data_IF_320930330976
#
_entry.id   IF_320930330976
#
_cell.length_a   1.000
_cell.length_b   1.000
_cell.length_c   1.000
_cell.angle_alpha   90.00
_cell.angle_beta   90.00
_cell.angle_gamma   90.00
#
_symmetry.space_group_name_H-M   'P 1'
#
loop_
_entity.id
_entity.type
_entity.pdbx_description
1 polymer ?
#
# COMPACT_ATOMS: atom_id res chain seq x y z
N UNK A 1 73.27 33.99 30.43
CA UNK A 1 71.87 33.08 29.87
C UNK A 1 71.06 33.15 30.13
N UNK A 2 70.31 33.76 28.90
CA UNK A 2 69.09 34.05 28.44
C UNK A 2 68.78 34.23 26.94
N UNK A 3 68.09 33.46 26.67
CA UNK A 3 67.50 33.56 24.94
C UNK A 3 66.51 34.83 25.34
N UNK A 4 66.08 35.26 24.37
CA UNK A 4 64.77 36.45 24.35
C UNK A 4 63.45 35.68 24.25
N UNK A 5 62.67 35.49 24.68
CA UNK A 5 60.99 34.01 25.15
C UNK A 5 60.91 35.18 23.94
N UNK A 6 60.76 36.23 23.39
CA UNK A 6 60.00 36.50 22.53
C UNK A 6 59.80 36.05 21.10
N UNK A 7 60.65 35.35 20.64
CA UNK A 7 60.85 34.66 19.34
C UNK A 7 60.08 33.60 19.25
N UNK A 8 60.36 32.30 20.25
CA UNK A 8 59.82 31.04 20.78
C UNK A 8 58.07 31.58 20.94
N UNK A 9 57.33 32.07 21.04
CA UNK A 9 56.09 32.86 21.16
C UNK A 9 55.57 32.97 20.04
N UNK A 10 56.16 33.49 19.29
CA UNK A 10 55.53 34.24 17.91
C UNK A 10 55.41 32.78 17.20
N UNK A 11 56.85 31.89 17.37
CA UNK A 11 56.99 31.35 16.32
C UNK A 11 55.41 29.64 16.94
N UNK A 12 55.81 29.52 18.32
CA UNK A 12 54.40 28.53 18.66
C UNK A 12 52.99 29.17 18.04
N UNK A 13 52.76 30.59 18.10
CA UNK A 13 51.38 31.16 17.93
C UNK A 13 51.27 30.84 15.94
N UNK A 14 52.08 30.89 15.70
CA UNK A 14 52.33 30.75 14.30
C UNK A 14 51.99 29.56 13.69
N UNK A 15 52.58 28.35 14.40
CA UNK A 15 52.58 26.98 14.62
C UNK A 15 51.15 26.50 14.78
N UNK A 16 50.49 27.01 16.35
CA UNK A 16 49.00 26.67 16.27
C UNK A 16 48.39 27.11 15.24
N UNK A 17 48.29 28.48 14.94
CA UNK A 17 47.59 29.22 13.98
C UNK A 17 47.81 28.50 12.64
N UNK A 18 48.63 27.66 12.21
CA UNK A 18 48.91 26.81 10.91
C UNK A 18 48.35 25.69 11.13
N UNK A 19 48.18 24.87 12.20
CA UNK A 19 47.56 23.73 12.66
C UNK A 19 45.36 24.24 13.05
N UNK A 20 45.61 24.63 13.27
CA UNK A 20 43.75 25.52 13.42
C UNK A 20 43.52 25.67 11.69
N UNK A 21 44.33 26.17 10.64
CA UNK A 21 43.75 26.57 9.35
C UNK A 21 43.90 25.08 8.90
N UNK A 22 44.47 24.06 9.04
CA UNK A 22 44.68 23.01 8.54
C UNK A 22 43.59 21.90 8.70
N UNK A 23 43.39 22.02 10.16
CA UNK A 23 42.03 21.47 10.81
C UNK A 23 40.56 21.80 9.97
N UNK A 24 40.77 23.03 10.17
CA UNK A 24 39.66 23.61 9.76
C UNK A 24 39.20 23.35 8.18
N UNK A 25 40.03 23.46 6.89
CA UNK A 25 40.22 23.16 5.63
C UNK A 25 39.94 21.47 5.69
N UNK A 26 40.27 20.78 6.58
CA UNK A 26 40.08 19.12 6.75
C UNK A 26 39.00 19.14 6.72
N UNK A 27 38.29 19.93 7.96
CA UNK A 27 36.29 19.47 8.12
C UNK A 27 35.78 19.90 6.98
N UNK A 28 36.55 20.93 6.63
CA UNK A 28 35.55 21.47 5.64
C UNK A 28 35.45 20.82 4.37
N UNK A 29 36.23 20.19 3.74
CA UNK A 29 36.98 19.02 3.00
C UNK A 29 35.81 17.46 3.27
N UNK A 30 36.17 17.49 4.13
CA UNK A 30 34.98 16.25 4.43
C UNK A 30 33.38 16.45 4.71
N UNK A 31 33.46 17.47 5.20
CA UNK A 31 31.97 17.87 5.34
C UNK A 31 31.43 18.02 3.98
N UNK A 32 32.41 18.30 2.37
CA UNK A 32 31.40 18.74 1.13
C UNK A 32 32.25 16.78 0.77
N UNK A 33 32.98 16.28 1.17
CA UNK A 33 33.00 14.99 0.60
C UNK A 33 31.58 13.90 1.45
N UNK A 34 31.14 14.20 2.65
CA UNK A 34 29.82 13.53 2.94
C UNK A 34 28.68 14.50 2.14
N UNK A 35 28.65 15.41 2.21
CA UNK A 35 27.74 16.04 1.23
C UNK A 35 27.38 15.53 -0.26
N UNK A 36 28.70 15.40 -0.94
CA UNK A 36 28.51 14.87 -2.31
C UNK A 36 28.45 13.22 -1.86
N UNK A 37 28.65 12.44 -1.02
CA UNK A 37 28.08 11.04 -1.45
C UNK A 37 26.79 10.79 -0.71
N UNK A 38 26.38 12.03 -0.13
CA UNK A 38 24.88 11.59 0.13
C UNK A 38 24.27 11.97 -1.02
N UNK A 39 24.18 13.35 -1.61
CA UNK A 39 23.94 13.55 -2.70
C UNK A 39 23.63 12.43 -4.08
N UNK A 40 24.98 12.00 -3.93
CA UNK A 40 25.05 10.73 -4.85
C UNK A 40 24.60 9.33 -5.09
N UNK A 41 24.10 9.09 -3.64
CA UNK A 41 23.43 8.25 -3.06
C UNK A 41 22.05 8.42 -3.36
N UNK A 42 21.73 9.39 -2.89
CA UNK A 42 20.44 9.98 -2.89
C UNK A 42 19.83 10.27 -4.75
N UNK A 43 20.73 10.46 -5.57
CA UNK A 43 20.89 10.57 -7.12
C UNK A 43 20.91 9.20 -7.70
N UNK A 44 21.54 8.20 -7.29
CA UNK A 44 21.39 6.59 -7.60
C UNK A 44 20.14 6.10 -7.09
N UNK A 45 19.74 6.39 -5.85
CA UNK A 45 18.16 5.68 -5.22
C UNK A 45 16.94 6.45 -6.06
N UNK A 46 17.44 7.73 -6.51
CA UNK A 46 16.27 8.37 -7.40
C UNK A 46 16.47 7.81 -9.01
N UNK A 47 17.34 7.52 -9.34
CA UNK A 47 17.74 6.54 -11.01
C UNK A 47 16.86 5.78 -10.88
N UNK A 48 17.04 4.81 -9.45
CA UNK A 48 16.26 3.06 -9.51
C UNK A 48 14.90 3.40 -9.38
N UNK A 49 13.90 4.21 -9.23
CA UNK A 49 12.60 4.99 -9.11
C UNK A 49 12.41 5.41 -10.33
N UNK A 50 12.49 4.59 -11.96
CA UNK A 50 11.68 5.51 -13.07
C UNK A 50 10.32 6.09 -12.77
N UNK A 51 9.87 7.29 -12.72
CA UNK A 51 8.90 7.97 -12.70
C UNK A 51 7.59 7.36 -13.78
N UNK A 52 8.15 6.72 -14.70
CA UNK A 52 7.47 6.30 -15.64
C UNK A 52 6.66 4.87 -15.15
N UNK A 53 7.35 3.97 -14.14
CA UNK A 53 7.39 3.18 -13.87
C UNK A 53 6.12 2.87 -12.67
N UNK A 54 6.63 4.12 -11.68
CA UNK A 54 5.97 4.68 -10.67
C UNK A 54 4.62 4.62 -10.68
N UNK A 55 4.21 5.68 -11.54
CA UNK A 55 2.59 6.27 -12.17
C UNK A 55 1.99 4.65 -12.77
N UNK A 56 2.81 3.81 -13.59
CA UNK A 56 1.74 2.95 -14.43
C UNK A 56 1.81 1.99 -13.10
N UNK A 57 2.38 1.61 -12.28
CA UNK A 57 2.14 0.58 -10.73
C UNK A 57 1.12 1.19 -9.70
N UNK A 58 1.21 2.70 -9.72
CA UNK A 58 0.29 3.41 -9.39
C UNK A 58 -1.57 3.14 -9.84
N UNK A 59 -1.28 3.11 -11.14
CA UNK A 59 -2.19 2.92 -12.00
C UNK A 59 -3.41 1.49 -11.58
N UNK A 60 -1.95 0.54 -11.72
CA UNK A 60 -1.95 -1.32 -11.84
C UNK A 60 -2.94 -1.37 -10.34
N UNK A 61 -2.29 -0.43 -9.45
CA UNK A 61 -2.98 -0.69 -7.83
C UNK A 61 -4.31 -0.31 -7.51
N UNK A 62 -4.66 0.58 -8.36
CA UNK A 62 -5.91 1.54 -8.69
C UNK A 62 -6.90 0.30 -9.78
N UNK A 63 -6.18 -0.64 -10.15
CA UNK A 63 -7.42 -0.71 -11.35
C UNK A 63 -7.99 -2.13 -10.03
N UNK A 64 -9.32 -1.99 -10.61
CA UNK A 64 -10.95 -2.59 -9.97
C UNK A 64 -10.25 -3.95 -9.88
N UNK A 65 -9.03 -4.90 -10.89
CA UNK A 65 -8.64 -6.34 -10.77
C UNK A 65 -7.92 -6.65 -9.46
N UNK A 66 -7.18 -5.75 -8.81
CA UNK A 66 -6.88 -5.47 -7.67
C UNK A 66 -7.50 -4.94 -6.28
N UNK A 67 -8.26 -4.45 -6.18
CA UNK A 67 -9.78 -4.27 -5.69
C UNK A 67 -10.34 -5.35 -4.83
N UNK A 68 -10.76 -6.26 -6.73
CA UNK A 68 -11.57 -7.45 -6.54
C UNK A 68 -10.94 -8.36 -5.70
N UNK A 69 -9.19 -8.93 -5.96
CA UNK A 69 -8.35 -9.73 -5.19
C UNK A 69 -8.70 -9.47 -3.82
N UNK A 70 -8.49 -8.30 -3.41
CA UNK A 70 -8.10 -7.47 -1.53
C UNK A 70 -9.99 -8.05 -1.29
N UNK A 71 -10.81 -7.38 -1.78
CA UNK A 71 -12.39 -8.06 -1.47
C UNK A 71 -12.54 -9.90 -1.20
N UNK A 72 -11.90 -10.52 -2.25
CA UNK A 72 -12.62 -11.98 -2.33
C UNK A 72 -11.75 -12.07 -1.08
N UNK A 73 -10.62 -12.09 -0.54
CA UNK A 73 -9.74 -12.30 0.25
C UNK A 73 -10.50 -11.87 1.47
N UNK A 74 -10.48 -10.65 1.73
CA UNK A 74 -11.97 -10.23 2.99
C UNK A 74 -12.84 -11.26 3.00
N UNK A 75 -13.77 -11.58 2.01
CA UNK A 75 -14.57 -12.56 1.79
C UNK A 75 -14.55 -13.80 2.81
N UNK A 76 -13.34 -14.29 1.68
CA UNK A 76 -12.77 -15.97 2.53
C UNK A 76 -12.50 -15.65 3.65
N UNK A 77 -11.71 -14.90 4.25
CA UNK A 77 -10.82 -14.84 5.62
C UNK A 77 -12.10 -14.49 6.80
N UNK A 78 -13.65 -13.81 6.46
CA UNK A 78 -14.73 -14.23 6.89
C UNK A 78 -15.50 -15.30 7.34
N UNK A 79 -15.55 -15.65 5.78
CA UNK A 79 -16.37 -17.11 5.37
C UNK A 79 -15.94 -18.25 5.99
N UNK A 80 -14.28 -18.14 6.53
CA UNK A 80 -14.29 -19.38 7.29
C UNK A 80 -13.73 -18.87 8.56
N UNK A 81 -14.13 -18.00 9.00
CA UNK A 81 -14.75 -17.40 10.88
C UNK A 81 -15.94 -17.78 11.13
N UNK A 82 -16.69 -18.35 10.09
CA UNK A 82 -18.28 -18.67 10.33
C UNK A 82 -18.47 -20.26 10.73
N UNK A 83 -19.63 -20.48 11.45
CA UNK A 83 -20.33 -21.59 11.50
C UNK A 83 -20.56 -22.18 10.17
N UNK A 84 -20.81 -23.66 10.30
CA UNK A 84 -20.78 -24.61 9.48
C UNK A 84 -22.09 -24.66 8.76
N UNK A 85 -23.24 -23.69 9.28
CA UNK A 85 -24.70 -23.55 9.25
C UNK A 85 -24.87 -21.99 8.50
N UNK A 86 -24.51 -20.80 8.72
CA UNK A 86 -23.80 -19.96 8.00
C UNK A 86 -22.69 -19.64 6.56
N UNK A 87 -23.41 -18.35 5.76
CA UNK A 87 -22.65 -18.28 4.75
C UNK A 87 -22.70 -17.09 4.83
N UNK A 88 -21.79 -16.56 3.75
CA UNK A 88 -21.30 -14.42 3.75
C UNK A 88 -22.47 -13.91 3.48
N UNK A 89 -23.17 -13.31 3.62
CA UNK A 89 -24.04 -12.34 3.48
C UNK A 89 -23.29 -10.87 3.08
N UNK A 90 -23.90 -10.32 1.68
CA UNK A 90 -23.39 -9.26 1.84
C UNK A 90 -24.43 -7.94 1.91
N UNK A 91 -24.32 -6.73 2.66
CA UNK A 91 -24.92 -5.69 2.73
C UNK A 91 -24.79 -4.52 2.24
N UNK A 92 -25.54 -3.92 1.20
CA UNK A 92 -24.57 -2.63 1.12
C UNK A 92 -25.87 -2.11 1.43
N UNK A 93 -25.30 -0.41 1.80
CA UNK A 93 -25.72 0.59 2.84
C UNK A 93 -25.51 1.60 1.16
N UNK A 94 -27.07 2.34 0.92
CA UNK A 94 -27.18 3.41 -0.29
C UNK A 94 -28.34 4.10 0.55
N UNK A 95 -27.84 5.76 0.72
CA UNK A 95 -28.57 6.16 1.11
C UNK A 95 -30.39 6.23 1.72
N UNK A 96 -30.11 5.24 3.02
CA UNK A 96 -31.01 4.72 4.00
C UNK A 96 -32.09 3.57 3.14
N UNK A 97 -31.64 2.97 2.46
CA UNK A 97 -31.87 1.96 1.94
C UNK A 97 -30.88 0.68 1.88
N UNK A 98 -31.26 -0.66 2.16
CA UNK A 98 -29.99 -1.27 2.04
C UNK A 98 -30.79 -2.84 1.64
N UNK A 99 -29.89 -3.27 0.55
CA UNK A 99 -29.78 -4.56 0.32
C UNK A 99 -28.97 -5.52 0.33
N UNK A 100 -29.72 -6.88 1.04
CA UNK A 100 -29.05 -8.11 1.38
C UNK A 100 -28.92 -9.03 0.96
N UNK A 101 -28.01 -9.70 0.39
CA UNK A 101 -27.68 -10.94 -0.69
C UNK A 101 -26.43 -11.80 0.32
N UNK A 102 -26.97 -13.29 -0.51
CA UNK A 102 -25.96 -14.38 -0.42
C UNK A 102 -24.94 -13.81 -1.87
N UNK A 103 -23.78 -14.04 -1.35
CA UNK A 103 -23.00 -13.57 -2.90
C UNK A 103 -22.05 -14.89 -3.17
N UNK A 104 -22.30 -15.66 -4.47
CA UNK A 104 -21.77 -16.53 -4.89
C UNK A 104 -20.23 -16.45 -5.20
N UNK A 105 -20.26 -15.00 -5.96
CA UNK A 105 -19.33 -14.75 -6.93
C UNK A 105 -19.10 -13.26 -7.05
N UNK A 106 -17.58 -13.05 -7.72
CA UNK A 106 -17.47 -11.69 -7.73
C UNK A 106 -16.66 -11.73 -9.14
N UNK A 107 -16.58 -10.54 -9.56
CA UNK A 107 -16.08 -9.93 -11.02
C UNK A 107 -15.85 -8.75 -11.14
N UNK A 108 -14.86 -8.13 -12.30
CA UNK A 108 -14.46 -6.72 -12.57
C UNK A 108 -14.44 -6.55 -13.72
N UNK A 109 -14.35 -5.42 -14.10
CA UNK A 109 -13.86 -4.44 -15.05
C UNK A 109 -13.07 -3.16 -14.88
N UNK A 110 -11.53 -3.68 -15.35
CA UNK A 110 -10.97 -2.30 -15.48
C UNK A 110 -11.25 -1.45 -16.22
N UNK A 111 -11.05 -0.59 -16.06
CA UNK A 111 -10.17 0.28 -14.31
C UNK A 111 -11.01 0.24 -13.25
N UNK A 112 -12.13 0.05 -13.30
CA UNK A 112 -12.91 0.46 -12.05
C UNK A 112 -14.95 0.46 -11.57
N UNK A 113 -14.76 -0.92 -12.24
CA UNK A 113 -16.27 -1.77 -11.59
C UNK A 113 -15.81 -2.88 -11.16
N UNK A 114 -16.78 -3.16 -10.07
CA UNK A 114 -16.67 -4.47 -9.57
C UNK A 114 -18.29 -5.08 -9.84
N UNK A 115 -18.46 -6.45 -9.57
CA UNK A 115 -19.56 -7.41 -9.80
C UNK A 115 -19.81 -8.11 -8.79
N UNK A 116 -21.29 -8.24 -8.26
CA UNK A 116 -21.22 -8.58 -7.20
C UNK A 116 -22.55 -9.78 -8.07
N UNK A 117 -22.12 -11.15 -7.82
CA UNK A 117 -23.39 -11.87 -8.24
C UNK A 117 -23.55 -13.05 -6.79
N UNK A 118 -24.72 -13.24 -6.46
CA UNK A 118 -25.41 -13.60 -5.50
C UNK A 118 -26.79 -14.23 -5.73
N UNK A 119 -27.97 -14.46 -4.64
CA UNK A 119 -29.08 -14.64 -4.76
C UNK A 119 -29.78 -14.40 -3.53
N UNK A 120 -30.90 -13.69 -3.82
CA UNK A 120 -31.52 -13.01 -2.88
C UNK A 120 -31.85 -14.16 -1.39
N UNK A 121 -32.79 -13.56 -0.46
CA UNK A 121 -32.96 -14.63 0.80
C UNK A 121 -34.09 -15.37 -0.04
N UNK A 122 -35.10 -15.28 -0.89
CA UNK A 122 -36.34 -15.48 -1.75
C UNK A 122 -35.35 -17.13 -2.88
N UNK A 123 -33.77 -17.18 -2.72
CA UNK A 123 -33.16 -17.61 -3.61
C UNK A 123 -33.35 -17.30 -4.96
N UNK A 124 -33.50 -15.51 -5.65
CA UNK A 124 -33.64 -15.23 -7.10
C UNK A 124 -32.18 -14.98 -7.19
N UNK A 125 -31.78 -14.70 -8.38
CA UNK A 125 -30.51 -14.27 -8.82
C UNK A 125 -30.23 -12.92 -9.19
N UNK A 126 -29.89 -12.30 -8.02
CA UNK A 126 -28.93 -11.21 -8.09
C UNK A 126 -27.49 -10.71 -8.92
N UNK A 127 -27.88 -9.58 -9.11
CA UNK A 127 -26.70 -8.55 -9.98
C UNK A 127 -26.09 -7.52 -9.51
N UNK A 128 -25.52 -6.94 -9.14
CA UNK A 128 -25.16 -5.63 -8.38
C UNK A 128 -23.66 -5.28 -8.92
N UNK A 129 -23.33 -4.37 -9.88
CA UNK A 129 -22.35 -3.46 -10.76
C UNK A 129 -22.37 -2.18 -9.72
N UNK A 130 -20.92 -1.57 -9.37
CA UNK A 130 -20.62 -1.00 -8.87
C UNK A 130 -19.42 -0.14 -9.36
N UNK A 131 -19.03 1.28 -8.62
CA UNK A 131 -17.57 1.83 -9.11
C UNK A 131 -16.79 1.62 -7.77
N UNK A 132 -15.49 1.18 -7.87
CA UNK A 132 -14.86 1.13 -7.11
C UNK A 132 -14.64 2.14 -5.78
N UNK A 133 -14.49 3.42 -6.39
CA UNK A 133 -14.59 4.34 -5.03
C UNK A 133 -16.08 5.05 -4.50
N UNK A 134 -17.18 3.43 -4.96
CA UNK A 134 -18.61 3.91 -4.51
C UNK A 134 -18.70 2.55 -3.42
N UNK A 135 -17.51 1.82 -3.50
CA UNK A 135 -18.27 -0.09 -2.56
C UNK A 135 -17.91 0.94 -0.50
N UNK A 136 -19.44 0.66 -0.24
CA UNK A 136 -19.54 0.42 0.61
C UNK A 136 -20.48 -0.54 1.04
N UNK A 137 -19.82 -1.74 1.78
CA UNK A 137 -20.00 -3.31 2.39
C UNK A 137 -19.90 -3.59 3.67
N UNK A 138 -20.77 -3.98 4.17
CA UNK A 138 -20.64 -4.79 5.38
C UNK A 138 -20.65 -6.39 5.05
N UNK A 139 -19.89 -7.44 5.56
CA UNK A 139 -19.89 -8.70 5.56
C UNK A 139 -20.73 -9.46 6.89
N UNK A 140 -21.74 -9.80 6.69
CA UNK A 140 -22.69 -10.68 8.04
C UNK A 140 -22.53 -11.68 7.55
N UNK A 141 -23.39 -12.63 8.79
CA UNK A 141 -23.59 -14.15 8.87
C UNK A 141 -24.63 -14.18 8.16
N UNK A 142 -25.04 -14.99 7.91
CA UNK A 142 -26.59 -15.30 6.99
C UNK A 142 -27.12 -16.89 7.37
N UNK A 143 -27.80 -17.17 7.65
CA UNK A 143 -28.27 -18.86 7.85
C UNK A 143 -28.33 -18.98 6.48
N UNK A 144 -27.60 -20.37 6.32
CA UNK A 144 -27.67 -20.77 4.60
C UNK A 144 -28.87 -21.29 3.96
N UNK A 145 -29.08 -20.63 2.83
CA UNK A 145 -30.06 -20.78 2.05
C UNK A 145 -30.70 -22.45 1.84
N UNK A 146 -29.88 -23.41 1.88
CA UNK A 146 -29.62 -24.84 1.99
C UNK A 146 -29.23 -25.06 3.09
N UNK A 147 -29.17 -25.70 4.00
CA UNK A 147 -29.46 -26.46 5.22
C UNK A 147 -28.38 -27.60 4.54
N UNK A 148 -28.61 -28.10 3.64
CA UNK A 148 -28.43 -29.68 4.11
C UNK A 148 -26.78 -29.62 2.62
N UNK A 149 -26.49 -28.52 1.87
CA UNK A 149 -25.68 -28.52 1.18
C UNK A 149 -24.03 -27.83 1.69
N UNK A 150 -23.36 -28.56 1.71
CA UNK A 150 -21.92 -27.67 2.06
C UNK A 150 -21.91 -26.63 2.17
N UNK A 151 -21.47 -25.91 2.75
CA UNK A 151 -21.09 -24.44 2.55
C UNK A 151 -20.22 -24.10 1.54
N UNK A 152 -21.10 -23.03 0.55
CA UNK A 152 -20.25 -22.64 -1.06
C UNK A 152 -19.12 -21.50 -0.65
N UNK A 153 -17.95 -22.38 -1.36
CA UNK A 153 -16.87 -20.87 -1.33
C UNK A 153 -17.56 -19.75 -2.96
N UNK A 154 -16.62 -18.78 -2.05
CA UNK A 154 -17.21 -18.02 -2.98
C UNK A 154 -16.15 -18.03 -4.69
N UNK A 155 -16.47 -17.79 -5.60
CA UNK A 155 -15.99 -18.04 -6.61
C UNK A 155 -14.96 -16.78 -7.63
N UNK A 156 -14.63 -16.70 -8.18
CA UNK A 156 -13.84 -15.60 -9.19
C UNK A 156 -14.30 -15.94 -10.63
N UNK A 157 -14.79 -14.55 -11.15
CA UNK A 157 -15.36 -14.43 -12.51
C UNK A 157 -14.40 -13.77 -13.43
N UNK A 158 -13.27 -13.96 -14.02
CA UNK A 158 -12.40 -13.52 -14.21
C UNK A 158 -13.04 -12.89 -16.21
N UNK A 159 -13.25 -12.04 -16.45
CA UNK A 159 -12.91 -11.71 -18.19
C UNK A 159 -12.19 -12.54 -18.58
N UNK A 160 -12.85 -13.49 -19.37
CA UNK A 160 -12.80 -14.24 -20.76
C UNK A 160 -12.68 -12.79 -22.04
N UNK A 161 -11.84 -12.11 -22.34
CA UNK A 161 -11.46 -11.03 -23.34
C UNK A 161 -11.92 -12.62 -24.60
#
# INVERSE_FOLDING_TARGET
MTFPFYFIKTYIKFAEFLIIKSMTEFHLNSLHGIQRTLINENTRKSKALDSTNFLADLQRLSLASQQAKILIKQINDFDESLDSDQEVGVRLVYFGQSITFHVSNIGYFNPSLIVFLGLTEEGKPIQLIQHVSQISFLLMALPKLNPEKPKKRIGFIQESN
#
